data_IF_947649626400
#
_entry.id   IF_947649626400
#
_cell.length_a   1.000
_cell.length_b   1.000
_cell.length_c   1.000
_cell.angle_alpha   90.00
_cell.angle_beta   90.00
_cell.angle_gamma   90.00
#
_symmetry.space_group_name_H-M   'P 1'
#
loop_
_entity.id
_entity.type
_entity.pdbx_description
1 polymer ?
#
# COMPACT_ATOMS: atom_id res chain seq x y z
N UNK A 1 2.70 11.65 -17.88
CA UNK A 1 3.76 12.42 -18.65
C UNK A 1 4.66 11.71 -18.54
N UNK A 2 5.20 10.85 -19.41
CA UNK A 2 5.82 9.81 -19.06
C UNK A 2 7.54 10.36 -19.87
N UNK A 3 8.81 10.15 -18.89
CA UNK A 3 9.78 10.48 -19.16
C UNK A 3 10.62 9.38 -19.05
N UNK A 4 12.22 9.18 -20.36
CA UNK A 4 13.27 8.61 -20.16
C UNK A 4 14.26 9.14 -19.28
N UNK A 5 14.41 7.88 -18.29
CA UNK A 5 14.82 8.05 -17.17
C UNK A 5 16.51 6.90 -17.13
N UNK A 6 17.43 7.44 -16.55
CA UNK A 6 19.05 6.65 -16.44
C UNK A 6 18.74 6.08 -15.35
N UNK A 7 18.98 4.88 -15.41
CA UNK A 7 19.16 3.68 -14.31
C UNK A 7 20.65 4.05 -13.84
N UNK A 8 20.82 4.08 -12.43
CA UNK A 8 21.89 4.68 -11.94
C UNK A 8 22.22 2.63 -11.04
N UNK A 9 21.38 1.86 -10.41
CA UNK A 9 21.69 0.81 -9.71
C UNK A 9 20.53 0.11 -10.10
N UNK A 10 20.96 -1.37 -10.93
CA UNK A 10 20.00 -2.46 -11.56
C UNK A 10 20.58 -3.93 -10.15
N UNK A 11 20.22 -4.13 -9.75
CA UNK A 11 20.46 -5.73 -9.22
C UNK A 11 19.35 -6.35 -9.11
N UNK A 12 19.69 -7.68 -8.39
CA UNK A 12 18.56 -8.85 -8.40
C UNK A 12 17.38 -8.31 -7.58
N UNK A 13 17.38 -7.58 -6.76
CA UNK A 13 16.77 -6.97 -5.72
C UNK A 13 15.53 -6.17 -5.99
N UNK A 14 16.63 -4.39 -6.35
CA UNK A 14 16.17 -3.19 -6.69
C UNK A 14 16.59 -2.60 -8.08
N UNK A 15 15.99 -1.78 -8.19
CA UNK A 15 15.93 -0.80 -9.30
C UNK A 15 16.28 0.57 -9.14
N UNK A 16 17.18 1.45 -9.68
CA UNK A 16 17.19 2.68 -8.87
C UNK A 16 17.36 3.65 -10.23
N UNK A 17 16.39 4.64 -10.40
CA UNK A 17 16.45 4.98 -11.91
C UNK A 17 16.39 7.08 -10.96
N UNK A 18 17.31 7.64 -12.11
CA UNK A 18 16.75 8.89 -11.85
C UNK A 18 15.72 9.99 -12.64
N UNK A 19 14.64 10.29 -12.15
CA UNK A 19 13.92 11.12 -12.59
C UNK A 19 13.84 12.74 -12.07
N UNK A 20 14.79 13.21 -12.86
CA UNK A 20 15.05 14.59 -12.31
C UNK A 20 16.00 14.87 -11.58
N UNK A 21 15.85 15.35 -10.42
CA UNK A 21 16.59 15.71 -9.42
C UNK A 21 16.36 14.64 -8.47
N UNK A 22 15.32 13.65 -8.77
CA UNK A 22 14.98 13.09 -7.49
C UNK A 22 15.52 11.61 -8.08
N UNK A 23 16.11 10.17 -7.15
CA UNK A 23 16.14 8.70 -7.63
C UNK A 23 15.00 8.48 -6.72
N UNK A 24 14.71 7.19 -7.66
CA UNK A 24 13.31 6.87 -7.45
C UNK A 24 13.37 5.12 -7.23
N UNK A 25 13.44 4.63 -6.38
CA UNK A 25 13.50 3.25 -5.75
C UNK A 25 12.67 1.93 -6.47
N UNK A 26 12.83 1.58 -7.45
CA UNK A 26 11.78 0.22 -7.73
C UNK A 26 12.22 -0.83 -7.20
N UNK A 27 11.43 -2.18 -7.13
CA UNK A 27 11.78 -3.29 -6.81
C UNK A 27 12.73 -3.89 -8.55
N UNK A 28 13.60 -4.85 -8.22
CA UNK A 28 13.79 -5.47 -9.79
C UNK A 28 13.14 -5.97 -11.17
N UNK A 29 13.39 -5.11 -11.69
CA UNK A 29 12.54 -5.01 -13.38
C UNK A 29 13.28 -6.78 -13.44
N UNK A 30 14.24 -6.94 -12.85
CA UNK A 30 14.62 -8.70 -14.03
C UNK A 30 15.10 -8.58 -15.38
N UNK A 31 15.66 -7.25 -15.99
CA UNK A 31 15.95 -6.69 -16.95
C UNK A 31 16.75 -5.81 -16.95
N UNK A 32 17.81 -6.08 -17.84
CA UNK A 32 19.35 -5.39 -18.42
C UNK A 32 19.09 -4.59 -18.79
N UNK A 33 18.78 -3.59 -18.11
CA UNK A 33 18.33 -2.57 -19.23
C UNK A 33 19.02 -0.98 -18.52
N UNK A 34 20.06 -0.11 -19.20
CA UNK A 34 20.21 1.00 -18.89
C UNK A 34 19.40 2.24 -18.39
N UNK A 35 18.12 2.19 -19.47
CA UNK A 35 17.48 2.97 -19.01
C UNK A 35 15.97 2.63 -19.53
N UNK A 36 15.27 3.06 -18.62
CA UNK A 36 13.45 3.16 -18.64
C UNK A 36 12.86 4.27 -18.97
N UNK A 37 11.31 4.27 -18.87
CA UNK A 37 10.70 4.97 -19.00
C UNK A 37 9.76 5.13 -18.04
N UNK A 38 9.67 6.05 -17.43
CA UNK A 38 8.72 5.95 -15.98
C UNK A 38 7.86 6.96 -16.44
N UNK A 39 6.08 6.78 -16.12
CA UNK A 39 5.45 7.57 -16.03
C UNK A 39 4.88 8.09 -14.86
N UNK A 40 4.58 9.33 -14.16
CA UNK A 40 4.01 9.41 -13.52
C UNK A 40 2.27 10.39 -13.29
N UNK A 41 1.60 9.47 -12.49
CA UNK A 41 0.06 9.66 -12.62
C UNK A 41 -0.45 9.57 -11.10
N UNK A 42 -1.11 10.33 -10.87
CA UNK A 42 -1.84 9.84 -9.79
C UNK A 42 -1.25 9.88 -8.21
N UNK A 43 -0.18 10.95 -8.34
CA UNK A 43 0.89 10.58 -7.54
C UNK A 43 2.08 9.75 -7.29
N UNK A 44 1.96 8.54 -8.18
CA UNK A 44 2.54 7.13 -8.25
C UNK A 44 3.39 7.24 -9.74
N UNK A 45 4.89 6.61 -9.66
CA UNK A 45 5.58 6.15 -10.66
C UNK A 45 4.86 4.39 -10.87
N UNK A 46 5.29 4.67 -12.49
CA UNK A 46 4.78 3.37 -13.39
C UNK A 46 6.31 2.93 -14.00
N UNK A 47 7.16 2.07 -13.87
CA UNK A 47 7.78 1.90 -15.10
C UNK A 47 6.61 1.40 -16.56
N UNK A 48 7.14 2.46 -17.45
CA UNK A 48 6.40 1.60 -18.88
C UNK A 48 7.56 1.15 -20.04
N UNK A 49 7.20 0.44 -20.80
CA UNK A 49 7.55 0.37 -22.11
C UNK A 49 7.67 1.24 -23.22
N UNK A 50 8.45 1.63 -24.03
CA UNK A 50 8.51 2.39 -25.28
C UNK A 50 7.17 3.18 -26.17
N UNK A 51 6.75 1.66 -26.32
CA UNK A 51 5.16 1.64 -27.06
C UNK A 51 3.94 2.01 -25.78
N UNK A 52 3.99 1.84 -24.74
CA UNK A 52 2.96 2.12 -23.75
C UNK A 52 1.75 3.11 -24.60
N UNK A 53 0.73 3.02 -24.83
CA UNK A 53 -0.34 3.39 -24.79
C UNK A 53 -1.33 3.48 -23.54
N UNK A 54 -1.38 4.43 -23.29
CA UNK A 54 -2.45 4.16 -21.77
C UNK A 54 -3.81 3.64 -22.63
N UNK A 55 -4.11 2.46 -22.09
CA UNK A 55 -5.34 1.71 -22.69
C UNK A 55 -6.22 2.51 -21.24
N UNK A 56 -7.31 3.32 -21.58
CA UNK A 56 -8.09 3.86 -20.58
C UNK A 56 -9.00 2.51 -19.99
N UNK A 57 -8.70 2.22 -18.59
CA UNK A 57 -9.46 0.66 -18.55
C UNK A 57 -9.91 1.70 -17.51
N UNK A 58 -11.01 1.98 -17.87
CA UNK A 58 -12.66 2.26 -16.89
C UNK A 58 -12.46 1.49 -15.63
N UNK A 59 -12.12 2.02 -14.56
CA UNK A 59 -11.85 1.48 -13.36
C UNK A 59 -13.80 0.65 -13.08
N UNK A 60 -13.79 -0.34 -13.16
CA UNK A 60 -14.35 -0.85 -12.70
C UNK A 60 -14.84 -1.32 -11.08
N UNK A 61 -15.96 -0.60 -10.75
CA UNK A 61 -16.10 0.13 -9.26
C UNK A 61 -16.26 -1.62 -8.72
N UNK A 62 -14.91 -1.64 -7.87
CA UNK A 62 -14.74 -3.08 -7.22
C UNK A 62 -15.80 -2.90 -6.24
N UNK A 63 -17.27 -3.59 -6.16
CA UNK A 63 -17.76 -3.84 -4.96
C UNK A 63 -17.27 -4.31 -4.35
N UNK A 64 -16.57 -3.91 -2.81
CA UNK A 64 -16.11 -4.53 -1.60
C UNK A 64 -17.60 -5.73 -1.23
N UNK A 65 -17.75 -6.93 -1.75
CA UNK A 65 -17.83 -7.95 -0.72
C UNK A 65 -17.74 -8.10 0.65
N UNK A 66 -17.68 -7.86 1.94
CA UNK A 66 -17.93 -7.62 3.05
C UNK A 66 -18.01 -9.07 3.33
N UNK A 67 -16.53 -9.63 3.85
CA UNK A 67 -16.27 -10.46 3.93
C UNK A 67 -16.80 -10.79 5.77
N UNK A 68 -17.98 -11.38 6.06
CA UNK A 68 -18.66 -11.61 7.55
C UNK A 68 -17.36 -12.55 8.60
N UNK A 69 -16.42 -11.77 8.99
CA UNK A 69 -15.75 -12.67 9.66
C UNK A 69 -16.61 -13.32 10.91
N UNK A 70 -16.89 -14.41 10.45
CA UNK A 70 -17.21 -15.13 11.36
C UNK A 70 -16.43 -15.22 13.23
N UNK A 71 -16.68 -14.68 13.96
CA UNK A 71 -15.82 -15.03 15.48
C UNK A 71 -16.82 -15.80 16.43
N UNK A 72 -15.80 -17.33 16.76
CA UNK A 72 -16.46 -17.91 17.96
C UNK A 72 -16.44 -17.43 19.21
N UNK A 73 -17.18 -16.73 19.93
CA UNK A 73 -17.80 -15.95 20.93
C UNK A 73 -17.19 -17.17 22.21
N UNK A 74 -16.35 -16.98 22.63
CA UNK A 74 -15.74 -17.11 24.16
C UNK A 74 -16.96 -17.37 25.27
N UNK A 75 -17.47 -18.43 25.46
CA UNK A 75 -18.72 -18.39 26.87
C UNK A 75 -18.28 -17.81 28.09
N UNK A 76 -17.96 -16.61 28.01
CA UNK A 76 -17.76 -16.36 29.79
C UNK A 76 -18.83 -16.71 30.38
N UNK A 77 -18.81 -18.09 31.40
CA UNK A 77 -19.72 -18.17 32.35
C UNK A 77 -20.03 -17.59 32.95
N UNK A 78 -21.21 -16.47 33.27
CA UNK A 78 -21.39 -15.98 34.65
C UNK A 78 -22.05 -16.78 35.68
N UNK A 79 -20.75 -16.57 36.88
CA UNK A 79 -21.10 -16.36 38.34
C UNK A 79 -21.82 -15.23 38.54
N UNK A 80 -22.54 -15.12 38.90
CA UNK A 80 -23.40 -13.97 39.42
C UNK A 80 -22.36 -14.05 41.82
N UNK A 81 -22.41 -13.15 41.68
CA UNK A 81 -22.64 -12.84 43.16
C UNK A 81 -22.15 -11.13 43.15
N UNK A 82 -23.03 -10.63 43.51
CA UNK A 82 -23.44 -9.26 44.42
C UNK A 82 -22.17 -8.13 44.89
N UNK A 83 -21.41 -7.97 45.31
CA UNK A 83 -21.34 -6.78 46.03
C UNK A 83 -21.15 -4.87 45.51
N UNK A 84 -21.99 -4.11 45.92
CA UNK A 84 -22.47 -2.68 46.11
C UNK A 84 -21.11 -2.52 46.30
N UNK A 85 -20.52 -1.24 46.16
CA UNK A 85 -20.06 0.16 46.76
C UNK A 85 -19.58 1.39 45.66
N UNK A 86 -20.38 2.20 45.58
CA UNK A 86 -19.95 3.84 45.10
C UNK A 86 -19.30 4.05 45.59
N UNK A 87 -18.39 4.80 44.65
CA UNK A 87 -17.51 5.96 44.91
C UNK A 87 -18.01 7.29 45.90
N UNK A 88 -17.51 7.38 46.92
CA UNK A 88 -17.42 9.28 47.71
C UNK A 88 -16.56 9.29 48.43
N UNK A 89 -15.65 10.45 47.64
CA UNK A 89 -15.04 11.51 48.69
C UNK A 89 -15.31 11.88 49.55
N UNK A 90 -14.87 11.83 50.99
CA UNK A 90 -14.84 13.16 51.70
C UNK A 90 -13.58 13.28 52.42
N UNK A 91 -12.51 14.48 52.09
CA UNK A 91 -11.81 15.35 52.83
C UNK A 91 -12.40 15.14 53.83
N UNK A 92 -11.40 15.36 55.29
CA UNK A 92 -11.63 15.85 56.40
C UNK A 92 -10.92 15.28 57.85
#
# INVERSE_FOLDING_TARGET
MVKECLVKINNEAITVVRYGDTDIQFPSIHKDVNTVFVSYEGGKYFIVDKDYKPSVVDEKPTQKKGSIKKTTGKQSAKIAVEETHTDKEKDA
#
